data_IF_274732373126
#
_entry.id   IF_274732373126
#
_cell.length_a   1.000
_cell.length_b   1.000
_cell.length_c   1.000
_cell.angle_alpha   90.00
_cell.angle_beta   90.00
_cell.angle_gamma   90.00
#
_symmetry.space_group_name_H-M   'P 1'
#
loop_
_entity.id
_entity.type
_entity.pdbx_description
1 polymer ?
#
# COMPACT_ATOMS: atom_id res chain seq x y z
N UNK A 1 47.77 -24.33 5.60
CA UNK A 1 46.30 -24.05 5.49
C UNK A 1 45.26 -23.77 6.36
N UNK A 2 44.75 -22.47 6.12
CA UNK A 2 43.57 -22.13 7.04
C UNK A 2 42.31 -21.71 6.03
N UNK A 3 41.48 -22.51 6.78
CA UNK A 3 39.96 -22.18 5.61
C UNK A 3 39.44 -20.75 6.49
N UNK A 4 39.10 -20.55 4.90
CA UNK A 4 38.10 -19.01 5.55
C UNK A 4 36.87 -19.68 5.35
N UNK A 5 36.12 -19.44 6.36
CA UNK A 5 34.67 -19.60 6.58
C UNK A 5 34.10 -18.38 6.09
N UNK A 6 33.15 -18.43 4.90
CA UNK A 6 32.29 -17.37 4.59
C UNK A 6 31.28 -17.51 5.27
N UNK A 7 30.65 -16.36 5.84
CA UNK A 7 29.68 -16.16 6.61
C UNK A 7 28.45 -15.45 5.40
N UNK A 8 27.52 -16.42 5.14
CA UNK A 8 26.76 -16.01 4.45
C UNK A 8 25.47 -15.33 5.13
N UNK A 9 25.19 -13.96 4.51
CA UNK A 9 24.44 -12.55 4.75
C UNK A 9 23.13 -13.44 4.32
N UNK A 10 22.40 -13.73 5.33
CA UNK A 10 21.34 -14.55 4.92
C UNK A 10 20.07 -13.32 4.51
N UNK A 11 19.85 -13.13 3.25
CA UNK A 11 18.97 -12.12 2.72
C UNK A 11 17.57 -12.33 3.59
N UNK A 12 17.12 -11.49 4.59
CA UNK A 12 15.75 -12.02 5.74
C UNK A 12 14.62 -11.92 4.10
N UNK A 13 13.95 -12.73 3.86
CA UNK A 13 12.63 -12.81 2.93
C UNK A 13 11.83 -11.74 4.42
N UNK A 14 11.10 -10.92 3.87
CA UNK A 14 9.84 -10.11 4.28
C UNK A 14 8.95 -11.16 4.49
N UNK A 15 8.54 -11.60 5.47
CA UNK A 15 7.48 -12.31 6.22
C UNK A 15 6.32 -11.62 5.42
N UNK A 16 5.39 -12.19 4.37
CA UNK A 16 4.44 -11.95 4.53
C UNK A 16 2.92 -11.85 5.21
N UNK A 17 2.54 -10.49 5.44
CA UNK A 17 1.42 -10.84 6.80
C UNK A 17 0.23 -11.13 6.54
N UNK A 18 -0.08 -12.21 6.86
CA UNK A 18 -1.34 -12.96 6.60
C UNK A 18 -2.53 -12.18 7.81
N UNK A 19 -3.62 -11.71 6.57
CA UNK A 19 -5.18 -11.41 6.90
C UNK A 19 -6.19 -12.60 7.65
N UNK A 20 -5.18 -13.06 7.57
CA UNK A 20 -6.30 -14.44 8.48
C UNK A 20 -6.79 -14.17 9.87
N UNK A 21 -5.73 -13.63 10.65
CA UNK A 21 -5.95 -13.50 11.97
C UNK A 21 -7.44 -12.41 12.22
N UNK A 22 -7.73 -10.90 11.48
CA UNK A 22 -8.47 -10.42 11.19
C UNK A 22 -9.71 -10.73 10.60
N UNK A 23 -10.11 -12.08 10.23
CA UNK A 23 -10.62 -12.91 9.18
C UNK A 23 -10.95 -12.22 7.97
N UNK A 24 -10.04 -11.62 7.37
CA UNK A 24 -9.77 -10.82 6.33
C UNK A 24 -8.71 -11.27 5.06
N UNK A 25 -8.70 -11.09 3.86
CA UNK A 25 -7.32 -11.36 2.67
C UNK A 25 -6.41 -10.86 2.92
N UNK A 26 -5.34 -11.00 2.65
CA UNK A 26 -4.29 -10.62 3.39
C UNK A 26 -4.10 -9.41 2.57
N UNK A 27 -3.07 -8.34 3.31
CA UNK A 27 -2.55 -7.08 2.99
C UNK A 27 -1.81 -7.47 1.23
N UNK A 28 -0.97 -6.62 0.74
CA UNK A 28 -0.30 -6.51 -0.32
C UNK A 28 0.82 -5.34 0.33
N UNK A 29 1.82 -6.19 1.24
CA UNK A 29 2.90 -5.98 1.77
C UNK A 29 4.42 -5.95 0.81
N UNK A 30 4.22 -7.11 0.12
CA UNK A 30 5.21 -6.78 -0.91
C UNK A 30 5.25 -6.36 -2.10
N UNK A 31 5.55 -5.43 -2.43
CA UNK A 31 6.27 -4.43 -3.82
C UNK A 31 6.44 -5.30 -5.02
N UNK A 32 5.36 -5.40 -5.86
CA UNK A 32 6.04 -6.09 -6.93
C UNK A 32 7.38 -5.15 -7.97
N UNK A 33 8.39 -5.69 -8.34
CA UNK A 33 9.78 -4.61 -8.68
C UNK A 33 9.09 -4.60 -10.64
N UNK A 34 8.18 -3.67 -10.42
CA UNK A 34 7.85 -3.23 -12.32
C UNK A 34 8.89 -2.65 -12.55
N UNK A 35 9.45 -3.09 -13.93
CA UNK A 35 10.51 -1.91 -14.13
C UNK A 35 9.78 -0.92 -14.81
N UNK A 36 11.03 0.12 -15.21
CA UNK A 36 10.14 1.00 -15.76
C UNK A 36 10.18 1.59 -17.25
N UNK A 37 10.44 0.39 -18.36
CA UNK A 37 10.28 0.05 -19.34
C UNK A 37 8.95 -0.49 -19.60
N UNK A 38 7.97 -1.18 -18.52
CA UNK A 38 6.80 -1.53 -18.03
C UNK A 38 5.93 -0.73 -18.62
N UNK A 39 4.59 -0.36 -19.29
CA UNK A 39 4.03 0.95 -19.19
C UNK A 39 3.05 0.25 -17.96
N UNK A 40 2.59 1.05 -17.47
CA UNK A 40 1.67 1.56 -15.82
C UNK A 40 0.34 0.93 -16.63
N UNK A 41 -0.13 0.25 -16.09
CA UNK A 41 -1.49 0.17 -16.40
C UNK A 41 -2.47 0.21 -14.94
N UNK A 42 -3.97 0.18 -14.81
CA UNK A 42 -4.52 0.62 -13.98
C UNK A 42 -4.63 -0.69 -12.96
N UNK A 43 -4.20 -1.71 -12.90
CA UNK A 43 -3.37 -2.66 -12.29
C UNK A 43 -2.42 -2.75 -11.42
N UNK A 44 -1.42 -2.64 -12.51
CA UNK A 44 -0.11 -1.92 -12.09
C UNK A 44 -0.18 -1.04 -10.85
N UNK A 45 -0.71 -0.22 -11.19
CA UNK A 45 -0.80 0.53 -10.05
C UNK A 45 -1.54 1.06 -8.85
N UNK A 46 -2.71 -0.37 -9.08
CA UNK A 46 -3.51 -0.69 -7.60
C UNK A 46 -2.73 -1.64 -7.19
N UNK A 47 -1.57 -2.65 -7.28
CA UNK A 47 -0.86 -3.14 -6.76
C UNK A 47 -0.01 -2.15 -5.97
N UNK A 48 0.58 -1.73 -6.68
CA UNK A 48 1.57 -0.49 -6.04
C UNK A 48 0.95 0.33 -4.92
N UNK A 49 0.23 0.88 -5.09
CA UNK A 49 -0.83 1.63 -4.30
C UNK A 49 -0.99 0.77 -2.98
N UNK A 50 -1.55 -0.14 -3.30
CA UNK A 50 -1.99 -1.23 -2.11
C UNK A 50 -0.98 -1.50 -1.14
N UNK A 51 0.44 -2.15 -1.74
CA UNK A 51 1.35 -2.08 -1.67
C UNK A 51 2.16 -0.85 -0.56
N UNK A 52 2.20 0.13 -0.93
CA UNK A 52 2.36 1.20 -0.22
C UNK A 52 1.77 1.54 0.91
N UNK A 53 0.44 0.75 1.27
CA UNK A 53 -0.36 1.67 1.97
C UNK A 53 -0.63 0.50 3.27
N UNK A 54 -1.17 -0.95 2.46
CA UNK A 54 -1.40 -2.25 3.28
C UNK A 54 -0.45 -2.60 4.26
N UNK A 55 -0.94 -2.79 5.34
CA UNK A 55 0.01 -2.95 6.63
C UNK A 55 -0.67 -3.43 7.53
N UNK A 56 -0.26 -4.31 8.32
CA UNK A 56 -0.69 -4.90 9.97
C UNK A 56 0.16 -4.03 10.87
N UNK A 57 -0.31 -3.01 12.04
CA UNK A 57 0.28 -2.34 12.55
C UNK A 57 0.86 -2.99 13.78
N UNK A 58 1.54 -2.26 14.76
CA UNK A 58 1.95 -2.22 15.76
C UNK A 58 0.44 -2.67 17.39
N UNK A 59 0.00 -1.59 16.66
CA UNK A 59 -1.57 -1.91 17.50
C UNK A 59 -2.45 -2.72 17.20
N UNK A 60 -1.87 -4.16 16.34
CA UNK A 60 -2.94 -5.30 15.87
C UNK A 60 -4.29 -4.87 15.26
N UNK A 61 -4.15 -3.50 14.37
CA UNK A 61 -4.80 -2.89 13.24
C UNK A 61 -4.07 -3.63 11.76
N UNK A 62 -4.98 -4.15 11.41
CA UNK A 62 -4.67 -4.34 9.88
C UNK A 62 -5.68 -2.87 8.88
N UNK A 63 -4.65 -2.45 7.84
CA UNK A 63 -5.19 -1.48 7.34
C UNK A 63 -5.08 -2.20 5.60
N UNK A 64 -6.26 -1.50 5.18
CA UNK A 64 -6.46 -2.63 3.73
C UNK A 64 -7.09 -1.56 2.86
N UNK A 65 -7.11 -1.12 1.76
CA UNK A 65 -7.47 -0.77 0.17
C UNK A 65 -8.61 -1.32 -0.33
N UNK A 66 -9.14 -0.92 -0.40
CA UNK A 66 -10.61 -1.64 -1.02
C UNK A 66 -11.32 -0.52 -2.13
N UNK A 67 -12.40 -1.14 -2.74
CA UNK A 67 -13.23 -0.14 -4.02
C UNK A 67 -12.41 0.75 -4.40
N UNK A 68 -10.85 0.75 -4.68
CA UNK A 68 -9.83 1.44 -5.52
C UNK A 68 -10.42 1.47 -7.24
N UNK A 69 -10.11 2.68 -7.21
CA UNK A 69 -10.41 3.69 -8.66
C UNK A 69 -9.48 4.47 -9.18
N UNK A 70 -8.83 4.65 -10.26
CA UNK A 70 -7.70 5.11 -10.31
C UNK A 70 -7.67 5.84 -11.78
N UNK A 71 -7.09 7.09 -11.82
CA UNK A 71 -7.28 7.65 -13.36
C UNK A 71 -5.31 8.04 -13.79
N UNK A 72 -4.67 7.42 -14.30
CA UNK A 72 -3.29 8.00 -14.69
C UNK A 72 -3.06 9.05 -15.75
N UNK A 73 -2.59 9.98 -15.53
CA UNK A 73 -2.60 11.13 -15.88
C UNK A 73 -1.31 10.83 -17.07
N UNK A 74 -1.44 11.69 -17.89
CA UNK A 74 -0.32 12.05 -18.82
C UNK A 74 1.20 11.76 -18.35
N UNK A 75 2.17 11.50 -19.11
CA UNK A 75 3.31 11.62 -18.56
C UNK A 75 3.92 13.15 -18.35
N UNK A 76 4.84 13.30 -17.18
CA UNK A 76 5.11 14.84 -17.35
C UNK A 76 6.65 15.12 -16.50
N UNK A 77 7.43 16.01 -16.89
CA UNK A 77 8.52 16.01 -16.52
C UNK A 77 8.57 16.28 -14.70
N UNK A 78 9.31 15.62 -14.52
CA UNK A 78 9.61 15.52 -12.45
C UNK A 78 9.77 17.30 -12.31
N UNK A 79 9.19 17.47 -11.43
CA UNK A 79 9.41 18.87 -10.78
C UNK A 79 10.61 19.20 -9.80
N UNK A 80 11.59 18.64 -9.83
CA UNK A 80 12.36 17.88 -8.76
C UNK A 80 11.81 18.07 -7.23
N UNK A 81 12.48 18.79 -6.42
CA UNK A 81 12.40 19.10 -4.98
C UNK A 81 11.08 19.68 -4.45
N UNK A 82 10.56 20.06 -6.21
CA UNK A 82 8.63 21.08 -5.46
C UNK A 82 7.56 19.48 -5.96
N UNK A 83 7.87 18.38 -6.17
CA UNK A 83 7.59 17.02 -6.35
C UNK A 83 7.18 16.52 -5.07
N UNK A 84 5.74 17.03 -4.23
CA UNK A 84 5.76 16.40 -3.29
C UNK A 84 5.06 15.27 -2.59
N UNK A 85 4.86 14.82 -4.09
CA UNK A 85 3.97 13.41 -4.12
C UNK A 85 5.08 11.69 -4.79
N UNK A 86 6.32 12.47 -4.37
CA UNK A 86 7.23 11.32 -4.86
C UNK A 86 8.18 11.67 -3.55
N UNK A 87 8.68 10.45 -3.45
CA UNK A 87 10.01 9.98 -2.18
C UNK A 87 11.45 10.42 -2.39
N UNK A 88 12.18 10.41 -1.61
CA UNK A 88 13.45 10.50 -2.01
C UNK A 88 14.40 9.58 -3.04
N UNK A 89 13.73 8.54 -2.97
CA UNK A 89 14.29 7.41 -4.40
C UNK A 89 14.13 7.57 -5.50
N UNK A 90 13.66 9.29 -5.42
CA UNK A 90 12.81 9.09 -7.14
C UNK A 90 14.26 9.74 -7.86
N UNK A 91 13.79 9.03 -9.31
CA UNK A 91 14.92 9.58 -10.33
C UNK A 91 14.31 10.83 -11.11
N UNK A 92 14.58 11.78 -10.61
CA UNK A 92 13.86 13.25 -10.83
C UNK A 92 14.15 13.44 -13.02
N UNK A 93 15.38 12.74 -13.34
CA UNK A 93 15.54 12.65 -14.46
C UNK A 93 14.45 12.01 -15.61
N UNK A 94 13.37 11.11 -14.78
CA UNK A 94 12.52 10.52 -15.15
C UNK A 94 11.20 11.22 -15.15
N UNK A 95 10.54 10.67 -16.09
CA UNK A 95 8.91 11.51 -15.85
C UNK A 95 8.36 11.02 -14.42
N UNK A 96 7.03 11.75 -14.60
CA UNK A 96 5.90 11.41 -13.20
C UNK A 96 4.45 11.30 -14.39
N UNK A 97 3.41 11.09 -13.48
CA UNK A 97 2.38 9.97 -13.99
C UNK A 97 1.76 10.73 -12.94
N UNK A 98 0.79 11.62 -12.99
CA UNK A 98 0.23 12.30 -11.90
C UNK A 98 -1.25 11.20 -11.84
N UNK A 99 -1.89 10.94 -10.50
CA UNK A 99 -2.86 9.77 -10.66
C UNK A 99 -4.06 11.10 -9.77
N UNK A 100 -5.13 10.69 -10.24
CA UNK A 100 -6.49 10.62 -9.43
C UNK A 100 -7.51 9.33 -8.97
N UNK A 101 -8.58 9.37 -7.97
CA UNK A 101 -9.08 8.88 -8.15
C UNK A 101 -9.57 8.10 -6.60
N UNK A 102 -10.17 7.56 -6.12
CA UNK A 102 -10.72 6.67 -4.56
C UNK A 102 -10.11 5.17 -3.93
N UNK A 103 -10.76 5.18 -2.82
CA UNK A 103 -10.92 4.10 -2.05
C UNK A 103 -11.08 4.07 -1.08
N UNK A 104 -11.58 3.08 -0.24
CA UNK A 104 -11.93 3.02 0.98
C UNK A 104 -11.00 2.35 1.48
N UNK A 105 -10.68 3.09 2.59
CA UNK A 105 -9.95 2.51 3.53
C UNK A 105 -10.79 1.50 4.61
N UNK A 106 -10.17 0.02 4.97
CA UNK A 106 -11.02 -1.01 5.77
C UNK A 106 -9.95 -1.00 6.57
N UNK A 107 -10.44 -0.57 8.11
CA UNK A 107 -9.45 -0.82 8.60
C UNK A 107 -9.82 -2.15 9.89
N UNK A 108 -9.27 -3.74 10.07
CA UNK A 108 -9.93 -3.91 11.06
C UNK A 108 -9.29 -4.66 12.66
N UNK A 109 -9.87 -4.99 13.44
CA UNK A 109 -9.03 -5.08 14.75
C UNK A 109 -9.16 -6.72 15.09
N UNK A 110 -8.45 -7.32 15.74
CA UNK A 110 -8.55 -8.41 16.21
C UNK A 110 -9.85 -8.78 17.00
N UNK A 111 -10.38 -9.89 16.11
CA UNK A 111 -11.72 -10.50 16.71
C UNK A 111 -11.32 -10.92 17.68
N UNK A 112 -10.86 -11.22 18.78
CA UNK A 112 -10.93 -11.54 20.18
C UNK A 112 -10.76 -10.27 20.97
N UNK A 113 -10.33 -9.37 20.29
CA UNK A 113 -9.79 -7.72 20.94
C UNK A 113 -11.61 -7.11 21.26
N UNK A 114 -12.06 -7.54 19.88
CA UNK A 114 -13.58 -6.96 19.63
C UNK A 114 -14.25 -8.08 20.74
N UNK A 115 -14.55 -8.76 20.70
CA UNK A 115 -15.28 -9.27 21.72
C UNK A 115 -15.20 -9.48 23.01
N UNK A 116 -14.19 -9.26 23.46
CA UNK A 116 -13.97 -8.83 25.00
C UNK A 116 -14.06 -7.06 25.39
N UNK A 117 -13.93 -6.51 24.26
CA UNK A 117 -15.32 -5.18 24.90
C UNK A 117 -16.27 -5.39 24.28
N UNK A 118 -17.10 -6.12 23.92
CA UNK A 118 -18.49 -6.37 23.74
C UNK A 118 -19.26 -6.63 22.35
N UNK A 119 -18.33 -5.95 21.30
CA UNK A 119 -18.69 -5.84 20.26
C UNK A 119 -19.04 -7.37 19.74
N UNK A 120 -19.49 -7.18 18.08
CA UNK A 120 -19.82 -8.79 17.55
C UNK A 120 -18.23 -8.72 16.65
N UNK A 121 -17.69 -9.89 17.03
CA UNK A 121 -16.20 -10.51 16.22
C UNK A 121 -16.35 -10.47 14.84
N UNK A 122 -17.77 -10.52 14.67
CA UNK A 122 -17.66 -10.73 12.86
C UNK A 122 -17.83 -9.92 12.09
N UNK A 123 -17.93 -8.93 12.79
CA UNK A 123 -18.06 -7.60 12.39
C UNK A 123 -16.84 -6.14 13.10
N UNK A 124 -15.49 -6.87 13.30
CA UNK A 124 -14.40 -6.18 13.52
C UNK A 124 -13.93 -5.37 12.44
N UNK A 125 -14.32 -4.89 11.56
CA UNK A 125 -13.82 -3.59 10.87
C UNK A 125 -14.65 -2.30 10.84
N UNK A 126 -13.77 -1.53 10.57
CA UNK A 126 -14.86 -0.26 10.22
C UNK A 126 -14.10 0.18 8.93
N UNK A 127 -15.06 1.04 7.73
CA UNK A 127 -14.32 1.91 6.77
C UNK A 127 -15.00 3.42 6.64
N UNK A 128 -13.57 3.72 5.87
CA UNK A 128 -14.01 5.22 6.12
C UNK A 128 -13.32 5.41 3.95
N UNK A 129 -14.40 6.15 3.26
CA UNK A 129 -14.28 6.49 1.96
C UNK A 129 -13.33 7.93 1.90
N UNK A 130 -12.12 7.49 1.25
CA UNK A 130 -11.19 8.51 0.23
C UNK A 130 -12.08 8.93 -0.90
N UNK A 131 -12.84 9.83 -1.07
CA UNK A 131 -13.53 9.93 -2.06
C UNK A 131 -12.76 11.20 -3.37
N UNK A 132 -12.09 11.80 -3.10
CA UNK A 132 -10.94 12.39 -3.63
C UNK A 132 -9.37 12.47 -3.32
N UNK A 133 -8.85 11.34 -4.35
CA UNK A 133 -7.55 10.78 -3.64
C UNK A 133 -6.70 11.09 -5.03
N UNK A 134 -5.27 11.66 -4.74
CA UNK A 134 -4.70 12.77 -5.90
C UNK A 134 -3.40 11.95 -5.42
N UNK A 135 -2.01 11.61 -6.31
CA UNK A 135 -0.95 11.22 -5.71
C UNK A 135 -0.08 11.01 -7.63
N UNK A 136 0.68 10.28 -7.51
CA UNK A 136 2.14 10.29 -8.52
C UNK A 136 2.70 8.85 -8.51
N UNK A 137 2.90 8.71 -9.61
CA UNK A 137 3.74 7.22 -10.13
C UNK A 137 5.56 7.76 -10.75
N UNK A 138 5.88 7.80 -9.76
CA UNK A 138 7.51 7.99 -10.67
C UNK A 138 8.33 6.77 -10.43
N UNK A 139 9.40 6.79 -11.36
CA UNK A 139 10.40 5.88 -11.39
C UNK A 139 11.91 5.95 -10.45
N UNK A 140 12.04 5.21 -9.41
CA UNK A 140 13.19 5.05 -8.65
C UNK A 140 14.38 5.31 -9.05
N UNK A 141 15.43 5.40 -8.34
CA UNK A 141 17.00 5.57 -9.07
C UNK A 141 17.29 4.19 -9.41
N UNK A 142 16.56 2.86 -8.82
CA UNK A 142 16.65 1.52 -9.29
C UNK A 142 16.14 1.34 -10.58
N UNK A 143 15.47 2.52 -11.00
CA UNK A 143 14.63 1.97 -12.46
C UNK A 143 13.43 1.30 -12.27
N UNK A 144 12.83 0.86 -10.95
CA UNK A 144 11.46 0.60 -10.93
C UNK A 144 10.79 1.08 -10.77
N UNK A 145 8.95 0.99 -10.86
CA UNK A 145 8.19 1.91 -10.68
C UNK A 145 7.43 2.11 -9.38
N UNK A 146 6.98 3.12 -8.61
CA UNK A 146 6.23 3.29 -7.39
C UNK A 146 5.14 4.00 -7.70
N UNK A 147 4.13 4.18 -6.66
CA UNK A 147 3.12 4.72 -6.94
C UNK A 147 2.65 5.39 -5.14
N UNK A 148 2.09 6.49 -5.51
CA UNK A 148 1.54 6.86 -3.68
C UNK A 148 0.30 7.99 -3.93
N UNK A 149 -0.84 7.36 -3.26
CA UNK A 149 -1.85 8.69 -3.67
C UNK A 149 -2.20 8.78 -2.27
N UNK A 150 -2.67 10.13 -1.80
CA UNK A 150 -3.01 10.68 -0.55
C UNK A 150 -4.75 10.96 -0.79
N UNK A 151 -5.45 11.45 -0.03
CA UNK A 151 -6.67 12.44 0.45
C UNK A 151 -7.66 12.31 1.87
N UNK A 152 -8.23 13.26 1.59
CA UNK A 152 -9.26 13.22 3.20
C UNK A 152 -10.15 11.98 3.02
N UNK A 153 -10.07 10.96 4.22
CA UNK A 153 -11.23 10.14 4.48
C UNK A 153 -12.25 11.12 5.19
N UNK A 154 -13.22 10.31 4.89
CA UNK A 154 -14.31 10.52 5.58
C UNK A 154 -14.52 10.03 6.72
N UNK A 155 -15.50 9.89 7.86
CA UNK A 155 -15.70 9.22 9.17
C UNK A 155 -15.60 8.22 8.97
N UNK A 156 -14.71 7.38 9.83
CA UNK A 156 -14.80 6.21 9.78
C UNK A 156 -15.95 5.37 10.90
N UNK A 157 -16.89 4.67 9.86
CA UNK A 157 -18.41 4.18 10.42
C UNK A 157 -17.53 2.55 10.67
N UNK A 158 -18.34 1.91 11.66
CA UNK A 158 -17.68 0.64 12.06
C UNK A 158 -18.87 -0.28 12.42
N UNK A 159 -18.17 -1.72 12.48
CA UNK A 159 -18.91 -2.75 12.39
C UNK A 159 -19.60 -3.77 11.01
N UNK A 160 -18.11 -3.73 10.25
CA UNK A 160 -18.12 -4.04 9.01
C UNK A 160 -17.70 -5.49 9.14
N UNK A 161 -17.98 -6.30 8.70
CA UNK A 161 -17.28 -7.76 7.99
C UNK A 161 -15.74 -7.51 7.42
N UNK A 162 -15.31 -8.16 7.68
CA UNK A 162 -13.54 -8.15 6.90
C UNK A 162 -13.81 -8.83 5.53
N UNK A 163 -13.25 -8.01 4.80
CA UNK A 163 -13.23 -8.43 3.23
C UNK A 163 -12.57 -9.31 2.97
N UNK A 164 -12.83 -10.17 1.98
CA UNK A 164 -12.36 -11.48 1.72
C UNK A 164 -11.74 -12.04 0.37
#
# INVERSE_FOLDING_TARGET
MAAVAVLGLGVGAAVAVDGSRWGARDPVTQCAAIGASTALDSNAVTALVRCEREQATASDELWLVEDFSVQIGAARPHKGREELMTMADSDTSKSVHSLRGAWTWVVCRDPKAVAYSGGDPARNCGQARVAKAEGACWVTSFGTWRCNMTGPAAAREVGYPPPR
#
